data_IF_084767336948
#
_entry.id   IF_084767336948
#
_cell.length_a   1.000
_cell.length_b   1.000
_cell.length_c   1.000
_cell.angle_alpha   90.00
_cell.angle_beta   90.00
_cell.angle_gamma   90.00
#
_symmetry.space_group_name_H-M   'P 1'
#
loop_
_entity.id
_entity.type
_entity.pdbx_description
1 polymer ?
#
# COMPACT_ATOMS: atom_id res chain seq x y z
N UNK A 1 24.36 -15.80 2.88
CA UNK A 1 23.66 -14.92 2.07
C UNK A 1 22.27 -14.76 2.54
N UNK A 2 21.33 -16.17 2.79
CA UNK A 2 20.22 -16.45 3.51
C UNK A 2 19.12 -15.53 4.46
N UNK A 3 20.50 -15.19 5.16
CA UNK A 3 19.49 -14.59 6.59
C UNK A 3 19.26 -12.99 6.19
N UNK A 4 20.52 -12.31 5.07
CA UNK A 4 19.55 -11.25 4.34
C UNK A 4 18.28 -10.40 4.11
N UNK A 5 18.36 -11.74 3.34
CA UNK A 5 17.15 -11.78 2.27
C UNK A 5 15.37 -12.03 3.33
N UNK A 6 15.85 -12.86 4.18
CA UNK A 6 14.87 -13.37 5.40
C UNK A 6 14.58 -11.94 5.93
N UNK A 7 15.66 -10.90 6.65
CA UNK A 7 15.46 -9.51 7.23
C UNK A 7 14.85 -8.78 6.21
N UNK A 8 15.12 -8.79 5.05
CA UNK A 8 14.14 -7.84 3.85
C UNK A 8 12.61 -7.55 4.20
N UNK A 9 12.92 -9.37 3.59
CA UNK A 9 10.90 -9.92 2.99
C UNK A 9 9.95 -9.80 4.87
N UNK A 10 10.95 -10.11 6.20
CA UNK A 10 10.25 -9.64 7.04
C UNK A 10 9.95 -8.76 7.14
N UNK A 11 10.55 -7.69 7.25
CA UNK A 11 10.34 -6.12 6.94
C UNK A 11 9.21 -5.62 6.00
N UNK A 12 9.31 -6.15 4.82
CA UNK A 12 8.32 -6.16 4.39
C UNK A 12 6.96 -6.40 4.41
N UNK A 13 6.60 -7.78 4.92
CA UNK A 13 5.83 -8.24 4.90
C UNK A 13 5.19 -7.32 6.74
N UNK A 14 5.77 -7.07 8.07
CA UNK A 14 5.39 -6.33 8.67
C UNK A 14 5.05 -4.88 7.85
N UNK A 15 5.72 -4.12 7.61
CA UNK A 15 5.18 -2.78 6.41
C UNK A 15 3.77 -2.85 6.24
N UNK A 16 3.50 -4.06 5.07
CA UNK A 16 2.47 -4.51 4.39
C UNK A 16 1.48 -4.41 5.32
N UNK A 17 1.21 -5.20 6.43
CA UNK A 17 0.33 -5.70 7.68
C UNK A 17 0.19 -3.84 8.39
N UNK A 18 0.98 -3.28 8.63
CA UNK A 18 0.77 -2.00 8.99
C UNK A 18 0.07 -1.08 8.03
N UNK A 19 0.26 -1.23 6.21
CA UNK A 19 -0.56 -0.40 5.53
C UNK A 19 -1.92 -0.77 5.30
N UNK A 20 -2.15 -2.32 5.68
CA UNK A 20 -3.32 -2.54 5.90
C UNK A 20 -4.45 -2.01 6.94
N UNK A 21 -3.53 -1.83 8.29
CA UNK A 21 -4.02 -1.78 9.18
C UNK A 21 -4.53 -0.09 9.10
N UNK A 22 -3.94 0.86 8.74
CA UNK A 22 -4.10 2.04 8.34
C UNK A 22 -5.15 2.17 7.47
N UNK A 23 -5.56 1.81 6.27
CA UNK A 23 -6.13 1.49 5.35
C UNK A 23 -7.37 0.93 5.90
N UNK A 24 -7.45 -0.05 6.86
CA UNK A 24 -8.93 -0.21 7.35
C UNK A 24 -9.76 0.81 7.89
N UNK A 25 -8.63 1.69 8.70
CA UNK A 25 -9.58 2.65 9.74
C UNK A 25 -9.84 3.73 8.99
N UNK A 26 -9.15 4.05 7.67
CA UNK A 26 -9.53 5.32 6.81
C UNK A 26 -8.46 4.95 5.53
N UNK A 27 -9.57 6.14 4.35
CA UNK A 27 -8.42 5.95 3.60
C UNK A 27 -7.17 7.02 3.66
N UNK A 28 -6.18 6.71 3.26
CA UNK A 28 -4.70 7.45 3.74
C UNK A 28 -4.29 7.44 2.19
N UNK A 29 -3.34 8.51 1.69
CA UNK A 29 -2.67 9.15 0.71
C UNK A 29 -1.39 8.14 0.64
N UNK A 30 -0.21 8.37 -0.24
CA UNK A 30 0.96 7.31 -0.78
C UNK A 30 1.85 8.14 0.10
N UNK A 31 1.76 9.21 0.47
CA UNK A 31 2.52 10.29 1.13
C UNK A 31 2.16 10.06 2.38
N UNK A 32 1.29 9.78 3.03
CA UNK A 32 0.99 9.66 4.82
C UNK A 32 1.07 8.15 5.02
N UNK A 33 1.25 7.25 3.60
CA UNK A 33 1.77 5.71 4.40
C UNK A 33 3.01 5.57 4.40
N UNK A 34 3.55 6.57 3.17
CA UNK A 34 5.18 6.44 3.01
C UNK A 34 5.92 7.49 4.23
N UNK A 35 5.43 8.04 4.48
CA UNK A 35 5.81 8.80 6.25
C UNK A 35 5.68 7.50 7.76
N UNK A 36 4.52 7.15 7.90
CA UNK A 36 3.87 6.33 8.29
C UNK A 36 4.71 4.99 8.76
N UNK A 37 5.45 4.72 7.60
CA UNK A 37 6.05 3.48 7.37
C UNK A 37 7.71 3.82 7.22
N UNK A 38 8.17 4.82 7.42
CA UNK A 38 9.66 5.30 7.25
C UNK A 38 10.02 5.05 5.83
N UNK A 39 9.60 4.77 4.90
CA UNK A 39 9.61 4.66 3.43
C UNK A 39 9.57 5.82 2.04
N UNK A 40 10.00 5.54 0.78
CA UNK A 40 9.47 7.06 0.18
C UNK A 40 8.30 6.30 -1.10
N UNK A 41 7.75 7.06 -0.53
CA UNK A 41 6.32 7.28 -1.89
C UNK A 41 6.00 6.27 -2.88
N UNK A 42 7.44 5.72 -3.94
CA UNK A 42 7.81 5.25 -4.62
C UNK A 42 7.52 3.34 -4.24
N UNK A 43 7.94 3.19 -2.86
CA UNK A 43 8.02 1.94 -2.17
C UNK A 43 6.67 1.62 -1.88
N UNK A 44 6.24 3.11 -1.07
CA UNK A 44 4.64 2.73 -0.51
C UNK A 44 4.01 2.67 -1.88
N UNK A 45 4.05 2.92 -2.97
CA UNK A 45 3.18 2.41 -4.03
C UNK A 45 3.17 1.20 -4.52
N UNK A 46 4.75 0.65 -4.81
CA UNK A 46 4.72 -0.63 -4.93
C UNK A 46 4.01 -1.95 -3.85
N UNK A 47 4.08 -1.56 -3.00
CA UNK A 47 3.29 -2.23 -1.40
C UNK A 47 2.37 -2.00 -1.08
N UNK A 48 1.45 -0.92 -2.11
CA UNK A 48 0.11 -0.62 -2.32
C UNK A 48 -0.44 -2.15 -3.37
N UNK A 49 0.55 -1.83 -4.60
CA UNK A 49 0.65 -2.77 -5.85
C UNK A 49 0.42 -4.26 -5.31
N UNK A 50 1.16 -4.63 -4.42
CA UNK A 50 1.18 -5.86 -4.05
C UNK A 50 -0.15 -6.31 -2.98
N UNK A 51 -0.35 -5.72 -2.20
CA UNK A 51 -1.83 -5.80 -1.60
C UNK A 51 -2.95 -6.13 -2.38
N UNK A 52 -2.90 -5.35 -3.63
CA UNK A 52 -4.07 -5.62 -4.58
C UNK A 52 -4.11 -7.21 -5.31
N UNK A 53 -2.89 -7.99 -4.92
CA UNK A 53 -2.71 -9.11 -5.38
C UNK A 53 -3.01 -10.41 -4.19
N UNK A 54 -2.27 -11.94 -4.78
CA UNK A 54 -2.45 -12.73 -3.61
C UNK A 54 -1.31 -12.26 -2.54
N UNK A 55 -1.78 -12.79 -1.21
CA UNK A 55 -3.02 -13.16 -0.58
C UNK A 55 -4.08 -12.59 0.15
N UNK A 56 -3.53 -10.69 -0.24
CA UNK A 56 -4.83 -9.91 0.35
C UNK A 56 -5.61 -9.36 0.13
N UNK A 57 -5.68 -9.20 -1.37
CA UNK A 57 -6.46 -8.96 -2.51
C UNK A 57 -7.25 -7.46 -1.67
N UNK A 58 -6.42 -6.31 -1.22
CA UNK A 58 -7.27 -4.90 -0.55
C UNK A 58 -7.23 -4.13 -1.69
N UNK A 59 -9.11 -3.71 -1.74
CA UNK A 59 -9.50 -3.06 -2.36
C UNK A 59 -8.72 -1.24 -2.01
N UNK A 60 -8.15 -0.90 -3.05
CA UNK A 60 -7.50 0.90 -3.08
C UNK A 60 -8.48 1.77 -3.65
N UNK A 61 -8.34 2.88 -3.32
CA UNK A 61 -9.14 4.33 -4.02
C UNK A 61 -7.64 5.25 -4.46
N UNK A 62 -8.77 5.64 -5.50
CA UNK A 62 -7.90 6.47 -6.28
C UNK A 62 -9.01 7.76 -6.34
N UNK A 63 -8.69 8.59 -6.21
CA UNK A 63 -8.88 9.75 -6.22
C UNK A 63 -9.02 10.39 -7.66
N UNK A 64 -10.06 10.89 -8.32
CA UNK A 64 -10.40 11.25 -9.53
C UNK A 64 -9.64 12.29 -9.90
N UNK A 65 -8.69 12.81 -10.90
CA UNK A 65 -7.82 14.09 -10.38
C UNK A 65 -9.02 15.33 -10.98
N UNK A 66 -9.57 15.07 -11.76
CA UNK A 66 -10.94 16.18 -12.23
C UNK A 66 -11.90 16.08 -11.12
N UNK A 67 -11.96 15.35 -10.45
CA UNK A 67 -13.64 15.21 -9.46
C UNK A 67 -13.15 15.61 -8.00
N UNK A 68 -13.87 15.60 -7.06
CA UNK A 68 -13.85 15.04 -6.00
C UNK A 68 -14.03 13.41 -5.19
N UNK A 69 -14.44 12.71 -6.58
CA UNK A 69 -15.20 11.52 -6.35
C UNK A 69 -13.27 10.42 -6.35
N UNK A 70 -13.81 9.40 -5.69
CA UNK A 70 -12.76 8.20 -4.91
C UNK A 70 -14.01 7.47 -5.88
N UNK A 71 -12.31 6.45 -6.74
CA UNK A 71 -12.85 5.22 -7.62
C UNK A 71 -12.16 3.88 -7.20
N UNK A 72 -12.58 2.64 -7.02
CA UNK A 72 -11.33 1.73 -6.63
C UNK A 72 -10.49 1.82 -7.89
N UNK A 73 -9.27 1.28 -7.43
CA UNK A 73 -8.01 1.24 -8.23
C UNK A 73 -8.28 -0.24 -8.62
N UNK A 74 -8.56 0.06 -10.35
CA UNK A 74 -8.80 -1.71 -10.85
C UNK A 74 -9.83 -1.78 -11.72
N UNK A 75 -11.08 -0.22 -11.24
CA UNK A 75 -11.93 -0.17 -11.83
C UNK A 75 -12.31 0.54 -12.87
N UNK A 76 -11.81 -0.15 -14.48
CA UNK A 76 -12.07 0.33 -16.28
C UNK A 76 -13.13 1.13 -15.84
N UNK A 77 -12.74 2.42 -16.60
CA UNK A 77 -13.81 3.27 -16.83
C UNK A 77 -15.04 2.85 -17.60
#
# INVERSE_FOLDING_TARGET
MEAHMGRRTMARAIRLLQILRLLKDRPHSVAELAAACGVSERTARRDLLDLQGEPIYAPLLRREERTTRWRFLGDCP
#
